data_IF_189114834557
#
_entry.id   IF_189114834557
#
_cell.length_a   1.000
_cell.length_b   1.000
_cell.length_c   1.000
_cell.angle_alpha   90.00
_cell.angle_beta   90.00
_cell.angle_gamma   90.00
#
_symmetry.space_group_name_H-M   'P 1'
#
loop_
_entity.id
_entity.type
_entity.pdbx_description
1 polymer ?
#
# COMPACT_ATOMS: atom_id res chain seq x y z
N UNK A 1 8.68 38.36 -41.32
CA UNK A 1 8.36 37.51 -41.10
C UNK A 1 8.63 36.70 -39.57
N UNK A 2 9.51 36.94 -39.23
CA UNK A 2 9.90 36.64 -37.51
C UNK A 2 8.34 37.13 -36.27
N UNK A 3 7.77 37.80 -36.68
CA UNK A 3 6.66 38.66 -35.59
C UNK A 3 5.14 37.55 -35.48
N UNK A 4 4.59 36.88 -36.95
CA UNK A 4 3.88 35.99 -37.39
C UNK A 4 4.23 34.86 -36.56
N UNK A 5 5.49 34.28 -36.44
CA UNK A 5 6.21 32.88 -35.81
C UNK A 5 6.04 33.09 -34.54
N UNK A 6 6.60 34.33 -33.93
CA UNK A 6 6.47 34.18 -32.81
C UNK A 6 4.90 33.98 -31.95
N UNK A 7 4.24 35.04 -32.49
CA UNK A 7 2.68 34.92 -32.39
C UNK A 7 2.18 33.71 -32.40
N UNK A 8 2.66 32.65 -33.26
CA UNK A 8 2.16 31.20 -33.37
C UNK A 8 2.75 30.63 -32.19
N UNK A 9 3.88 30.44 -31.79
CA UNK A 9 5.08 29.96 -30.98
C UNK A 9 4.10 30.28 -29.36
N UNK A 10 3.82 31.49 -29.44
CA UNK A 10 3.17 32.28 -28.01
C UNK A 10 1.72 31.36 -28.07
N UNK A 11 0.70 31.57 -29.15
CA UNK A 11 -0.59 30.94 -28.76
C UNK A 11 -0.39 29.08 -28.62
N UNK A 12 0.57 28.81 -29.20
CA UNK A 12 0.91 27.46 -29.12
C UNK A 12 0.96 26.56 -27.83
N UNK A 13 2.33 27.43 -26.73
CA UNK A 13 2.51 27.49 -25.38
C UNK A 13 1.53 27.65 -24.29
N UNK A 14 0.52 28.79 -24.89
CA UNK A 14 -0.48 28.88 -24.11
C UNK A 14 -1.63 28.02 -24.22
N UNK A 15 -1.99 27.25 -25.19
CA UNK A 15 -2.77 26.08 -25.13
C UNK A 15 -2.64 25.27 -24.61
N UNK A 16 -0.89 24.72 -24.87
CA UNK A 16 -0.31 23.06 -23.74
C UNK A 16 -0.71 23.56 -22.53
N UNK A 17 -0.09 24.99 -22.33
CA UNK A 17 -0.44 25.24 -20.67
C UNK A 17 -1.94 24.80 -19.84
N UNK A 18 -2.53 25.53 -20.87
CA UNK A 18 -4.11 25.02 -20.58
C UNK A 18 -4.86 23.69 -20.29
N UNK A 19 -4.13 23.23 -21.60
CA UNK A 19 -4.18 22.04 -21.26
C UNK A 19 -3.88 20.80 -20.79
N UNK A 20 -2.62 21.51 -19.83
CA UNK A 20 -1.72 20.51 -18.72
C UNK A 20 -3.16 20.77 -17.54
N UNK A 21 -2.96 22.74 -17.47
CA UNK A 21 -3.74 23.02 -16.08
C UNK A 21 -5.05 22.12 -15.82
N UNK A 22 -5.93 22.16 -17.55
CA UNK A 22 -7.16 21.23 -16.88
C UNK A 22 -6.77 19.97 -16.59
N UNK A 23 -6.02 19.16 -17.63
CA UNK A 23 -5.74 17.90 -16.69
C UNK A 23 -5.71 17.37 -15.73
N UNK A 24 -4.27 18.75 -14.99
CA UNK A 24 -4.10 18.48 -13.56
C UNK A 24 -5.24 18.62 -12.64
N UNK A 25 -6.28 19.46 -13.07
CA UNK A 25 -7.86 19.63 -12.23
C UNK A 25 -8.65 19.06 -12.46
N UNK A 26 -8.83 18.16 -13.73
CA UNK A 26 -10.07 17.22 -13.73
C UNK A 26 -9.26 15.69 -13.61
N UNK A 27 -8.23 15.55 -13.48
CA UNK A 27 -7.80 14.60 -13.32
C UNK A 27 -8.02 13.62 -11.87
N UNK A 28 -8.66 13.18 -11.28
CA UNK A 28 -9.25 12.28 -10.46
C UNK A 28 -8.79 11.11 -10.61
N UNK A 29 -7.54 10.88 -10.00
CA UNK A 29 -7.50 9.23 -9.75
C UNK A 29 -8.40 8.35 -9.19
N UNK A 30 -9.06 7.07 -9.96
CA UNK A 30 -10.01 6.01 -9.91
C UNK A 30 -9.93 6.11 -8.41
N UNK A 31 -10.67 6.46 -7.30
CA UNK A 31 -10.99 6.26 -6.25
C UNK A 31 -10.95 4.58 -5.83
N UNK A 32 -9.88 3.82 -5.28
CA UNK A 32 -10.12 2.10 -5.14
C UNK A 32 -11.54 2.00 -4.99
N UNK A 33 -11.94 0.59 -5.58
CA UNK A 33 -13.36 0.90 -5.39
C UNK A 33 -13.44 -0.64 -4.06
N UNK A 34 -14.34 -0.06 -3.27
CA UNK A 34 -14.95 -0.34 -2.20
C UNK A 34 -14.54 -2.25 -2.57
N UNK A 35 -14.00 -3.53 -1.99
CA UNK A 35 -14.05 -4.52 -2.21
C UNK A 35 -15.12 -5.11 -1.02
N UNK A 36 -16.23 -5.87 -1.77
CA UNK A 36 -16.58 -6.73 -0.74
C UNK A 36 -16.23 -8.41 -0.74
N UNK A 37 -15.78 -8.76 0.74
CA UNK A 37 -14.77 -10.46 0.64
C UNK A 37 -16.37 -11.27 0.79
N UNK A 38 -17.98 -10.99 0.85
CA UNK A 38 -18.79 -11.93 0.84
C UNK A 38 -18.51 -12.57 2.08
N UNK A 39 -18.07 -12.29 3.51
CA UNK A 39 -18.00 -13.15 4.85
C UNK A 39 -19.20 -13.60 4.87
N UNK A 40 -19.30 -15.42 5.20
CA UNK A 40 -20.65 -16.22 5.42
C UNK A 40 -21.22 -15.83 7.00
N UNK A 41 -20.19 -15.28 7.70
CA UNK A 41 -20.53 -15.26 9.63
C UNK A 41 -19.87 -13.53 9.68
N UNK A 42 -20.44 -13.47 11.10
CA UNK A 42 -19.69 -12.14 11.48
C UNK A 42 -18.44 -13.10 12.55
N UNK A 43 -17.54 -11.74 12.71
CA UNK A 43 -16.62 -12.96 13.51
C UNK A 43 -16.51 -13.18 14.92
N UNK A 44 -16.21 -13.95 15.14
CA UNK A 44 -15.97 -14.28 16.59
C UNK A 44 -15.19 -13.75 17.59
N UNK A 45 -14.04 -13.14 17.18
CA UNK A 45 -13.25 -12.37 18.10
C UNK A 45 -12.13 -11.34 16.77
N UNK A 46 -11.75 -10.54 17.20
CA UNK A 46 -10.97 -9.79 16.17
C UNK A 46 -9.52 -10.07 17.23
N UNK A 47 -9.42 -10.40 18.25
CA UNK A 47 -7.89 -10.73 19.05
C UNK A 47 -7.38 -12.03 18.19
N UNK A 48 -6.13 -12.02 17.11
CA UNK A 48 -5.25 -13.13 16.62
C UNK A 48 -4.92 -13.91 17.76
N UNK A 49 -4.67 -14.21 18.44
CA UNK A 49 -4.18 -14.79 19.93
C UNK A 49 -5.17 -15.83 20.57
N UNK A 50 -6.61 -15.37 19.73
CA UNK A 50 -7.70 -16.36 20.50
C UNK A 50 -8.70 -16.70 19.37
N UNK A 51 -8.91 -16.10 18.56
CA UNK A 51 -9.68 -16.18 17.14
C UNK A 51 -8.56 -17.93 16.05
N UNK A 52 -10.15 -18.77 15.93
CA UNK A 52 -9.30 -19.13 14.91
C UNK A 52 -10.18 -20.29 14.36
N UNK A 53 -11.45 -19.25 13.78
CA UNK A 53 -12.48 -19.67 12.50
C UNK A 53 -11.94 -19.01 11.16
N UNK A 54 -12.16 -19.84 10.14
CA UNK A 54 -11.82 -19.33 8.74
C UNK A 54 -12.34 -17.70 8.28
N UNK A 55 -13.29 -17.27 9.14
CA UNK A 55 -14.27 -15.59 8.91
C UNK A 55 -13.19 -15.38 9.30
N UNK A 56 -12.34 -15.21 10.64
CA UNK A 56 -11.93 -14.00 11.02
C UNK A 56 -10.48 -13.84 10.30
N UNK A 57 -9.78 -14.51 9.42
CA UNK A 57 -8.61 -14.73 8.51
C UNK A 57 -8.34 -13.25 7.70
N UNK A 58 -9.28 -13.11 6.85
CA UNK A 58 -9.81 -12.01 5.93
C UNK A 58 -9.51 -10.29 6.75
N UNK A 59 -10.10 -10.63 8.14
CA UNK A 59 -10.04 -9.36 8.98
C UNK A 59 -8.62 -9.32 9.55
N UNK A 60 -8.33 -10.10 9.99
CA UNK A 60 -6.62 -9.80 10.53
C UNK A 60 -5.94 -9.78 9.51
N UNK A 61 -5.75 -10.12 7.72
CA UNK A 61 -5.09 -9.48 7.06
C UNK A 61 -5.50 -7.40 6.43
N UNK A 62 -6.45 -6.96 7.13
CA UNK A 62 -7.01 -5.93 6.94
C UNK A 62 -6.80 -5.18 7.87
N UNK A 63 -6.43 -5.75 9.29
CA UNK A 63 -6.18 -5.40 10.59
C UNK A 63 -4.70 -5.39 10.73
N UNK A 64 -4.28 -6.26 10.62
CA UNK A 64 -2.51 -6.10 10.95
C UNK A 64 -2.13 -7.01 9.95
N UNK A 65 -0.57 -6.63 10.36
CA UNK A 65 0.29 -7.08 9.67
C UNK A 65 1.65 -7.67 10.26
N UNK A 66 2.23 -8.91 9.46
CA UNK A 66 2.91 -9.27 10.42
C UNK A 66 4.52 -8.80 9.80
N UNK A 67 5.56 -9.32 10.04
CA UNK A 67 7.24 -9.05 9.82
C UNK A 67 7.20 -9.47 8.24
N UNK A 68 6.61 -10.22 7.86
CA UNK A 68 6.68 -10.83 6.37
C UNK A 68 5.43 -10.88 5.86
N UNK A 69 5.42 -11.55 5.05
CA UNK A 69 4.21 -11.92 4.10
C UNK A 69 4.27 -12.90 2.36
N UNK A 70 3.22 -13.63 2.15
CA UNK A 70 3.95 -13.63 0.60
C UNK A 70 3.23 -12.96 -0.46
N UNK A 71 4.23 -12.72 -1.38
CA UNK A 71 4.33 -11.85 -2.63
C UNK A 71 2.73 -12.42 -2.95
N UNK A 72 1.86 -11.18 -3.44
CA UNK A 72 0.77 -11.17 -4.15
C UNK A 72 0.47 -12.08 -5.26
N UNK A 73 1.48 -11.96 -6.01
CA UNK A 73 1.80 -13.14 -7.25
C UNK A 73 2.62 -14.26 -7.21
N UNK A 74 2.98 -14.88 -5.99
CA UNK A 74 3.52 -16.22 -5.85
C UNK A 74 3.13 -16.68 -4.41
N UNK A 75 2.89 -17.47 -4.56
CA UNK A 75 2.61 -18.62 -3.29
C UNK A 75 3.75 -19.01 -2.32
N UNK A 76 4.99 -19.12 -3.08
CA UNK A 76 6.05 -19.78 -2.72
C UNK A 76 7.15 -18.61 -2.05
N UNK A 77 7.43 -17.05 -2.57
CA UNK A 77 7.63 -16.51 -2.30
C UNK A 77 7.25 -15.92 -1.14
N UNK A 78 8.28 -15.40 -0.06
CA UNK A 78 7.73 -14.93 1.31
C UNK A 78 8.37 -13.71 0.98
N UNK A 79 7.81 -11.88 1.03
CA UNK A 79 8.56 -10.83 1.31
C UNK A 79 8.21 -10.31 2.60
N UNK A 80 9.49 -9.42 2.85
CA UNK A 80 9.34 -8.14 4.35
C UNK A 80 7.91 -7.42 4.23
N UNK A 81 7.64 -7.26 5.50
CA UNK A 81 6.30 -6.34 5.31
C UNK A 81 6.86 -5.63 6.50
N UNK A 82 6.20 -5.87 7.85
CA UNK A 82 6.56 -4.48 8.88
C UNK A 82 8.42 -4.52 9.48
N UNK A 83 9.36 -6.32 8.67
CA UNK A 83 10.14 -6.14 8.32
C UNK A 83 10.70 -5.15 7.53
N UNK A 84 11.81 -4.67 7.40
CA UNK A 84 12.56 -4.07 6.45
C UNK A 84 13.39 -4.67 5.26
N UNK A 85 14.13 -6.04 6.06
CA UNK A 85 14.72 -6.79 5.75
C UNK A 85 14.68 -7.73 6.79
N UNK A 86 15.10 -9.23 6.30
CA UNK A 86 15.89 -10.09 7.12
C UNK A 86 16.73 -11.16 6.99
N UNK A 87 17.63 -11.74 7.91
CA UNK A 87 18.61 -12.86 7.17
C UNK A 87 18.64 -14.20 8.08
N UNK A 88 18.21 -15.02 7.32
CA UNK A 88 18.36 -16.30 7.70
C UNK A 88 19.88 -16.60 7.90
N UNK A 89 20.38 -17.03 9.08
CA UNK A 89 21.38 -17.82 9.61
C UNK A 89 21.52 -19.15 9.44
N UNK A 90 20.37 -19.91 9.83
CA UNK A 90 20.19 -21.34 9.88
C UNK A 90 18.88 -21.45 10.38
N UNK A 91 18.56 -23.15 9.89
CA UNK A 91 17.06 -23.43 10.03
C UNK A 91 16.39 -22.67 11.28
N UNK A 92 17.00 -22.68 12.65
CA UNK A 92 16.36 -21.84 13.77
C UNK A 92 16.80 -20.68 14.03
N UNK A 93 17.80 -19.61 13.33
CA UNK A 93 17.82 -18.72 13.81
C UNK A 93 17.77 -18.21 12.97
N UNK A 94 16.73 -16.41 12.86
CA UNK A 94 16.16 -15.23 12.18
C UNK A 94 16.56 -13.98 12.34
N UNK A 95 16.65 -12.83 11.93
CA UNK A 95 17.41 -12.00 11.98
C UNK A 95 15.97 -10.77 11.23
N UNK A 96 15.16 -10.11 11.75
CA UNK A 96 14.21 -9.08 11.51
C UNK A 96 14.93 -7.69 11.75
N UNK A 97 15.13 -6.69 10.41
CA UNK A 97 15.33 -5.65 11.10
C UNK A 97 13.98 -4.79 10.75
N UNK A 98 13.17 -4.22 11.56
CA UNK A 98 12.03 -3.72 11.49
C UNK A 98 12.01 -2.03 10.87
N UNK A 99 11.08 -1.74 9.96
CA UNK A 99 10.83 -0.49 9.71
C UNK A 99 10.69 0.40 10.38
N UNK A 100 11.06 1.41 10.69
CA UNK A 100 11.22 2.70 11.03
C UNK A 100 10.78 3.80 11.60
N UNK A 101 10.15 3.66 10.42
CA UNK A 101 8.64 4.69 10.19
C UNK A 101 7.49 3.90 10.24
N UNK A 102 7.20 2.55 10.93
CA UNK A 102 6.32 2.15 10.88
C UNK A 102 5.39 1.90 12.12
N UNK A 103 3.99 2.81 12.68
CA UNK A 103 3.47 2.66 13.49
C UNK A 103 1.82 2.21 13.93
N UNK A 104 1.77 2.12 14.58
CA UNK A 104 0.44 1.61 15.02
C UNK A 104 -0.62 3.00 14.54
N UNK A 105 -2.40 1.92 14.37
CA UNK A 105 -3.14 2.73 14.34
C UNK A 105 -3.28 3.93 15.30
N UNK A 106 -2.94 4.08 16.44
CA UNK A 106 -2.57 4.98 17.41
C UNK A 106 -1.38 6.09 17.22
N UNK A 107 -0.81 5.85 16.11
CA UNK A 107 0.18 6.68 15.94
C UNK A 107 1.51 6.39 16.76
N UNK A 108 1.37 5.04 17.84
CA UNK A 108 2.45 4.78 18.52
C UNK A 108 3.77 4.15 17.62
N UNK A 109 4.82 4.42 17.72
CA UNK A 109 5.88 3.83 17.10
C UNK A 109 5.72 2.15 17.13
N UNK A 110 6.18 1.19 16.64
CA UNK A 110 6.65 -0.44 16.29
C UNK A 110 7.87 -0.89 16.92
N UNK A 111 8.20 -1.37 17.23
CA UNK A 111 9.60 -1.49 17.97
C UNK A 111 9.33 -3.30 18.49
N UNK A 112 10.45 -4.38 18.91
CA UNK A 112 10.67 -5.70 19.23
C UNK A 112 10.39 -6.14 20.33
N UNK A 113 9.89 -5.28 21.32
CA UNK A 113 9.33 -5.66 22.39
C UNK A 113 8.50 -5.78 22.81
#
# INVERSE_FOLDING_TARGET
MVKKNIKIIIAVVIAVIMVGAAFAVLYHAPKAPFTDVSQTAATGSLDPATAFFTTDGPLFTALFQGLTEFNGSSTTQVVPVLASSYTIHNDQNYTFSLRTDAKFSNNQSINAT
#
